data_IF_707828706217
#
_entry.id   IF_707828706217
#
_cell.length_a   1.000
_cell.length_b   1.000
_cell.length_c   1.000
_cell.angle_alpha   90.00
_cell.angle_beta   90.00
_cell.angle_gamma   90.00
#
_symmetry.space_group_name_H-M   'P 1'
#
loop_
_entity.id
_entity.type
_entity.pdbx_description
1 polymer ?
#
# COMPACT_ATOMS: atom_id res chain seq x y z
N UNK A 1 -11.15 -11.58 12.17
CA UNK A 1 -10.47 -10.21 12.25
C UNK A 1 -10.54 -9.77 10.78
N UNK A 2 -11.13 -9.15 9.71
CA UNK A 2 -10.90 -8.74 8.55
C UNK A 2 -9.61 -7.99 8.52
N UNK A 3 -7.94 -8.41 8.16
CA UNK A 3 -7.09 -7.62 7.90
C UNK A 3 -7.25 -7.41 6.80
N UNK A 4 -7.70 -5.80 6.51
CA UNK A 4 -8.56 -5.14 5.47
C UNK A 4 -6.88 -4.59 4.72
N UNK A 5 -6.59 -5.59 3.73
CA UNK A 5 -5.17 -5.44 2.84
C UNK A 5 -5.53 -4.56 2.15
N UNK A 6 -4.98 -3.09 1.69
CA UNK A 6 -5.17 -2.56 0.38
C UNK A 6 -4.32 -2.88 -1.11
N UNK A 7 -4.39 -2.48 -2.10
CA UNK A 7 -3.61 -2.98 -3.33
C UNK A 7 -2.82 -1.65 -3.67
N UNK A 8 -1.47 -1.09 -3.64
CA UNK A 8 -1.21 -0.23 -4.50
C UNK A 8 -0.20 -0.32 -5.47
N UNK A 9 0.12 0.11 -6.58
CA UNK A 9 1.32 0.36 -7.51
C UNK A 9 2.32 1.33 -6.78
N UNK A 10 3.53 0.54 -6.20
CA UNK A 10 4.45 1.45 -6.12
C UNK A 10 5.60 1.99 -7.18
N UNK A 11 5.80 3.65 -7.62
CA UNK A 11 6.43 3.86 -8.78
C UNK A 11 7.59 4.22 -8.18
N UNK A 12 8.06 4.14 -6.89
CA UNK A 12 9.14 4.38 -6.30
C UNK A 12 9.34 3.54 -4.77
N UNK A 13 10.91 3.49 -4.27
CA UNK A 13 11.00 2.32 -3.04
C UNK A 13 10.44 3.25 -1.90
N UNK A 14 9.99 3.22 -1.07
CA UNK A 14 9.18 3.41 0.17
C UNK A 14 9.34 2.89 1.29
N UNK A 15 10.40 3.52 2.23
CA UNK A 15 10.53 3.07 3.63
C UNK A 15 9.56 3.70 4.61
N UNK A 16 8.49 2.76 5.24
CA UNK A 16 7.69 3.57 6.19
C UNK A 16 7.89 3.17 7.70
N UNK A 17 7.83 3.71 8.74
CA UNK A 17 8.12 3.38 10.18
C UNK A 17 7.46 4.07 10.73
N UNK A 18 6.33 3.27 11.17
CA UNK A 18 5.44 3.95 11.94
C UNK A 18 5.63 4.24 13.51
N UNK A 19 5.61 5.18 14.15
CA UNK A 19 6.16 5.47 15.53
C UNK A 19 5.20 4.39 16.94
N UNK A 20 5.78 4.11 17.21
CA UNK A 20 5.53 3.18 18.07
C UNK A 20 5.58 1.43 17.67
N UNK A 21 5.70 1.37 16.99
CA UNK A 21 5.77 0.09 16.26
C UNK A 21 6.83 -1.09 16.21
N UNK A 22 8.31 -0.71 16.41
CA UNK A 22 9.13 -0.95 16.11
C UNK A 22 9.35 -1.69 14.71
N UNK A 23 8.56 -1.33 13.78
CA UNK A 23 8.38 -2.42 12.51
C UNK A 23 8.52 -1.34 11.73
N UNK A 24 9.35 -1.67 10.48
CA UNK A 24 9.41 -0.76 9.63
C UNK A 24 9.35 -1.54 8.21
N UNK A 25 8.55 -0.38 7.33
CA UNK A 25 8.56 -1.84 6.33
C UNK A 25 8.71 -1.32 5.07
N UNK A 26 9.93 -2.03 4.33
CA UNK A 26 11.30 -1.77 3.14
C UNK A 26 10.19 -2.20 1.56
N UNK A 27 9.59 -1.04 1.26
CA UNK A 27 9.00 -1.81 -0.27
C UNK A 27 9.27 -1.08 -1.57
N UNK A 28 9.72 -2.04 -2.40
CA UNK A 28 10.39 -1.93 -3.58
C UNK A 28 9.40 -1.35 -4.78
N UNK A 29 9.75 -0.54 -5.31
CA UNK A 29 8.99 -0.08 -6.74
C UNK A 29 8.95 -1.54 -7.11
N UNK A 30 7.84 -1.48 -7.62
CA UNK A 30 7.35 -2.49 -8.79
C UNK A 30 5.64 -2.02 -9.90
N UNK A 31 5.96 -2.64 -10.98
CA UNK A 31 4.75 -2.16 -11.77
C UNK A 31 3.36 -3.06 -11.47
N UNK A 32 3.66 -4.51 -10.69
CA UNK A 32 2.92 -5.26 -10.08
C UNK A 32 2.16 -4.52 -8.68
N UNK A 33 0.60 -4.49 -8.76
CA UNK A 33 0.37 -4.20 -7.50
C UNK A 33 0.73 -5.07 -5.92
N UNK A 34 1.24 -4.44 -5.15
CA UNK A 34 1.52 -4.98 -3.85
C UNK A 34 0.57 -4.63 -2.52
N UNK A 35 0.53 -5.80 -1.57
CA UNK A 35 -0.50 -5.44 -0.81
C UNK A 35 0.21 -4.94 0.22
N UNK A 36 -0.79 -4.24 1.17
CA UNK A 36 0.20 -4.02 2.28
C UNK A 36 -1.04 -3.36 3.10
N UNK A 37 -0.43 -3.09 4.45
CA UNK A 37 -1.52 -2.38 5.28
C UNK A 37 -2.17 -0.71 5.30
N UNK A 38 -3.60 -0.82 5.57
CA UNK A 38 -3.89 0.24 4.78
C UNK A 38 -2.82 1.40 4.91
N UNK A 39 -2.81 1.71 6.49
CA UNK A 39 -1.97 3.10 6.59
C UNK A 39 -0.50 3.38 5.94
N UNK A 40 -0.02 2.33 5.63
CA UNK A 40 1.24 2.10 5.02
C UNK A 40 0.81 2.08 3.49
N UNK A 41 -0.35 2.36 2.80
CA UNK A 41 -0.32 2.77 1.54
C UNK A 41 -0.82 4.25 1.72
N UNK A 42 -1.43 4.67 2.07
CA UNK A 42 -2.43 5.80 2.33
C UNK A 42 -0.90 6.71 2.40
N UNK A 43 -0.19 6.66 3.36
CA UNK A 43 1.45 7.17 3.91
C UNK A 43 2.32 6.95 2.37
N UNK A 44 2.13 5.91 1.28
CA UNK A 44 2.97 5.96 0.38
C UNK A 44 2.03 6.47 -0.85
N UNK A 45 0.91 6.84 -0.68
CA UNK A 45 0.21 7.77 -1.48
C UNK A 45 0.33 9.28 -1.12
N UNK A 46 -0.04 9.57 -0.13
CA UNK A 46 0.41 11.13 0.49
C UNK A 46 1.67 11.16 0.03
N UNK A 47 3.34 10.53 0.20
CA UNK A 47 3.72 10.45 -0.09
C UNK A 47 4.32 10.95 -1.84
N UNK A 48 2.90 10.46 -2.44
CA UNK A 48 3.35 10.53 -4.06
C UNK A 48 3.98 9.01 -4.68
N UNK A 49 4.68 8.43 -3.94
CA UNK A 49 5.48 7.47 -4.45
C UNK A 49 4.32 6.11 -4.90
N UNK A 50 2.92 6.09 -4.48
CA UNK A 50 1.92 4.51 -4.40
C UNK A 50 1.37 5.12 -5.55
N UNK A 51 0.16 4.37 -6.28
CA UNK A 51 -0.64 4.92 -7.37
C UNK A 51 -1.64 3.58 -6.24
N UNK A 52 -3.12 4.12 -6.02
CA UNK A 52 -4.19 3.05 -5.20
C UNK A 52 -4.73 2.44 -6.85
N UNK A 53 -4.37 0.94 -6.52
CA UNK A 53 -5.50 0.35 -7.85
C UNK A 53 -6.78 0.27 -7.46
N UNK A 54 -7.48 0.40 -8.00
CA UNK A 54 -8.89 0.79 -8.08
C UNK A 54 -9.37 -0.72 -8.45
N UNK A 55 -9.75 -1.96 -7.11
CA UNK A 55 -10.39 -3.13 -6.68
C UNK A 55 -11.31 -2.67 -7.68
N UNK A 56 -11.90 -2.78 -9.24
CA UNK A 56 -13.09 -3.45 -9.55
C UNK A 56 -13.70 -4.09 -8.89
N UNK A 57 -14.57 -2.86 -8.39
CA UNK A 57 -15.91 -3.99 -7.74
C UNK A 57 -15.74 -5.12 -8.61
N UNK A 58 -16.43 -6.04 -7.95
CA UNK A 58 -16.80 -7.31 -9.03
C UNK A 58 -18.38 -6.78 -9.52
N UNK A 59 -18.63 -6.57 -10.67
CA UNK A 59 -19.57 -6.04 -11.16
C UNK A 59 -20.60 -7.50 -10.83
N UNK A 60 -21.91 -6.95 -9.89
CA UNK A 60 -22.53 -7.89 -9.58
C UNK A 60 -23.28 -8.50 -10.42
N UNK A 61 -22.94 -9.31 -10.39
CA UNK A 61 -23.75 -10.58 -11.33
C UNK A 61 -25.64 -10.79 -11.37
#
# INVERSE_FOLDING_TARGET
MSRSSVTAIFTKNFNHTPKGLGIGWRIRASCEPQSFPRHVIEAAIAAGVAKPVQRRKPAKA
#
